data_IF_599608465258
#
_entry.id   IF_599608465258
#
_cell.length_a   1.000
_cell.length_b   1.000
_cell.length_c   1.000
_cell.angle_alpha   90.00
_cell.angle_beta   90.00
_cell.angle_gamma   90.00
#
_symmetry.space_group_name_H-M   'P 1'
#
loop_
_entity.id
_entity.type
_entity.pdbx_description
1 polymer ?
#
# COMPACT_ATOMS: atom_id res chain seq x y z
N UNK A 1 11.42 28.36 1.55
CA UNK A 1 11.92 26.41 1.76
C UNK A 1 10.68 26.29 1.14
N UNK A 2 10.94 25.25 -0.13
CA UNK A 2 9.84 24.27 -0.49
C UNK A 2 9.30 23.45 0.50
N UNK A 3 7.98 23.64 0.69
CA UNK A 3 7.51 22.25 1.58
C UNK A 3 7.12 21.53 0.76
N UNK A 4 8.09 20.37 0.85
CA UNK A 4 7.58 18.82 0.03
C UNK A 4 5.93 19.06 0.63
N UNK A 5 5.30 18.13 -0.66
CA UNK A 5 3.97 18.19 -0.46
C UNK A 5 4.14 17.41 0.38
N UNK A 6 3.09 17.21 1.73
CA UNK A 6 2.66 16.11 2.39
C UNK A 6 2.67 14.74 1.83
N UNK A 7 3.64 13.51 2.16
CA UNK A 7 3.03 12.49 1.60
C UNK A 7 1.48 12.19 1.97
N UNK A 8 0.99 11.13 0.93
CA UNK A 8 0.00 10.76 1.01
C UNK A 8 -0.63 9.83 2.26
N UNK A 9 -0.02 8.86 2.63
CA UNK A 9 0.42 8.07 4.25
C UNK A 9 0.02 9.22 4.90
N UNK A 10 0.91 10.32 5.20
CA UNK A 10 1.33 11.15 6.26
C UNK A 10 0.25 11.63 6.65
N UNK A 11 -0.84 12.45 5.32
CA UNK A 11 -2.18 12.86 5.62
C UNK A 11 -3.37 11.49 6.06
N UNK A 12 -3.43 10.55 5.94
CA UNK A 12 -4.21 9.35 6.48
C UNK A 12 -4.57 9.31 7.35
N UNK A 13 -4.34 9.41 8.69
CA UNK A 13 -4.58 9.58 10.03
C UNK A 13 -6.04 9.64 9.97
N UNK A 14 -6.63 8.80 10.88
CA UNK A 14 -7.98 8.88 11.43
C UNK A 14 -8.89 10.31 10.97
N UNK A 15 -8.50 11.32 11.63
CA UNK A 15 -8.95 12.57 11.25
C UNK A 15 -9.45 13.24 9.70
N UNK A 16 -8.52 12.41 9.25
CA UNK A 16 -8.68 12.72 7.48
C UNK A 16 -9.69 11.51 7.42
N UNK A 17 -9.58 10.78 7.30
CA UNK A 17 -10.54 9.47 7.16
C UNK A 17 -12.39 10.22 7.66
N UNK A 18 -12.22 10.79 9.26
CA UNK A 18 -12.90 11.71 9.13
C UNK A 18 -13.32 12.66 8.88
N UNK A 19 -12.55 13.56 8.45
CA UNK A 19 -12.90 14.85 7.39
C UNK A 19 -13.31 14.28 5.79
N UNK A 20 -13.13 12.95 5.46
CA UNK A 20 -13.36 12.45 4.10
C UNK A 20 -14.62 12.09 4.53
N UNK A 21 -15.40 11.66 5.69
CA UNK A 21 -16.86 12.01 5.67
C UNK A 21 -17.25 13.24 5.90
N UNK A 22 -16.91 13.94 6.14
CA UNK A 22 -17.96 15.85 5.71
C UNK A 22 -17.62 15.50 3.96
N UNK A 23 -19.02 16.23 4.06
CA UNK A 23 -19.58 16.67 2.62
C UNK A 23 -18.81 18.36 2.29
N UNK A 24 -17.42 18.35 2.61
CA UNK A 24 -16.52 19.47 2.11
C UNK A 24 -15.85 19.14 1.03
N UNK A 25 -14.94 20.40 0.67
CA UNK A 25 -13.60 20.11 -0.48
C UNK A 25 -12.87 19.69 0.04
N UNK A 26 -12.41 20.16 1.69
CA UNK A 26 -10.64 19.55 2.26
C UNK A 26 -11.55 17.51 2.42
N UNK A 27 -12.80 16.93 2.47
CA UNK A 27 -13.14 16.10 2.51
C UNK A 27 -12.84 15.07 1.57
N UNK A 28 -13.05 16.13 0.41
CA UNK A 28 -13.28 15.32 -0.62
C UNK A 28 -11.32 14.97 -1.52
N UNK A 29 -10.77 15.97 -0.78
CA UNK A 29 -9.46 15.67 -1.37
C UNK A 29 -8.75 15.09 -0.65
N UNK A 30 -9.03 14.66 0.43
CA UNK A 30 -8.42 13.82 1.67
C UNK A 30 -8.89 12.68 1.57
N UNK A 31 -10.30 11.95 1.07
CA UNK A 31 -10.45 10.88 -0.01
C UNK A 31 -9.85 10.64 -1.37
N UNK A 32 -9.64 11.43 -1.92
CA UNK A 32 -8.72 11.29 -3.29
C UNK A 32 -7.35 10.79 -2.73
N UNK A 33 -6.60 11.48 -1.60
CA UNK A 33 -5.59 11.17 -1.26
C UNK A 33 -4.95 9.73 -0.90
N UNK A 34 -6.84 9.30 -0.29
CA UNK A 34 -6.30 8.08 0.51
C UNK A 34 -6.67 7.47 -0.93
N UNK A 35 -7.47 7.17 -1.91
CA UNK A 35 -7.83 6.21 -2.94
C UNK A 35 -6.15 6.04 -3.81
N UNK A 36 -5.59 7.70 -3.91
CA UNK A 36 -4.14 7.53 -4.74
C UNK A 36 -3.12 6.11 -3.75
N UNK A 37 -3.26 6.45 -2.85
CA UNK A 37 -2.14 5.99 -1.59
C UNK A 37 -2.55 4.02 -1.91
N UNK A 38 -3.89 3.74 -1.90
CA UNK A 38 -4.67 2.61 -1.69
C UNK A 38 -5.23 1.70 -3.00
N UNK A 39 -4.76 2.97 -4.28
CA UNK A 39 -5.35 2.23 -5.48
C UNK A 39 -4.47 1.25 -5.95
N UNK A 40 -3.24 0.88 -5.61
CA UNK A 40 -2.55 -0.01 -6.34
C UNK A 40 -2.56 -1.45 -5.91
N UNK A 41 -2.72 -1.02 -4.21
CA UNK A 41 -2.72 -2.60 -3.37
C UNK A 41 -4.44 -3.05 -3.41
N UNK A 42 -5.77 -1.71 -4.21
CA UNK A 42 -6.40 -2.80 -4.34
C UNK A 42 -6.83 -3.30 -5.62
N UNK A 43 -5.74 -3.05 -6.88
CA UNK A 43 -5.99 -3.54 -7.77
C UNK A 43 -5.34 -5.03 -8.02
N UNK A 44 -4.14 -5.03 -6.97
CA UNK A 44 -3.54 -6.25 -7.11
C UNK A 44 -4.32 -7.17 -6.15
N UNK A 45 -4.57 -7.14 -5.44
CA UNK A 45 -6.47 -8.00 -5.19
C UNK A 45 -7.13 -8.51 -6.13
N UNK A 46 -7.85 -6.98 -6.77
CA UNK A 46 -8.51 -7.79 -7.64
C UNK A 46 -8.19 -8.24 -8.98
N UNK A 47 -6.69 -8.42 -9.42
CA UNK A 47 -6.44 -9.11 -10.49
C UNK A 47 -6.20 -10.55 -9.71
N UNK A 48 -5.80 -10.63 -8.47
CA UNK A 48 -5.95 -12.27 -7.89
C UNK A 48 -7.23 -12.77 -7.71
N UNK A 49 -8.30 -12.01 -7.47
CA UNK A 49 -9.69 -12.61 -7.00
C UNK A 49 -10.16 -12.86 -8.50
N UNK A 50 -10.45 -12.03 -9.90
CA UNK A 50 -10.66 -11.58 -11.28
C UNK A 50 -9.71 -12.46 -12.06
N UNK A 51 -8.41 -12.62 -11.78
CA UNK A 51 -7.75 -13.28 -12.86
C UNK A 51 -7.39 -12.73 -14.06
N UNK A 52 -7.78 -11.36 -14.29
CA UNK A 52 -8.34 -10.57 -15.58
C UNK A 52 -7.61 -9.22 -15.35
N UNK A 53 -6.93 -8.55 -15.89
CA UNK A 53 -6.02 -7.57 -15.40
C UNK A 53 -6.83 -5.71 -15.47
N UNK A 54 -7.67 -6.19 -16.33
CA UNK A 54 -8.88 -5.08 -17.71
C UNK A 54 -9.69 -5.18 -16.32
N UNK A 55 -10.40 -6.36 -16.05
CA UNK A 55 -11.20 -6.32 -14.99
C UNK A 55 -11.08 -5.76 -13.65
N UNK A 56 -9.90 -5.92 -13.54
CA UNK A 56 -9.60 -5.86 -11.94
C UNK A 56 -9.61 -4.47 -12.38
N UNK A 57 -8.98 -3.48 -12.70
CA UNK A 57 -9.12 -1.90 -13.02
C UNK A 57 -10.51 -1.23 -12.82
N UNK A 58 -11.28 -2.06 -13.65
CA UNK A 58 -12.96 -1.82 -13.73
C UNK A 58 -13.14 -1.66 -12.69
N UNK A 59 -12.82 -2.84 -11.81
CA UNK A 59 -13.50 -3.18 -10.53
C UNK A 59 -13.15 -2.11 -9.74
N UNK A 60 -11.72 -1.85 -10.17
CA UNK A 60 -11.29 -1.06 -8.25
C UNK A 60 -12.20 0.49 -8.95
N UNK A 61 -11.66 1.03 -10.17
CA UNK A 61 -12.55 2.05 -10.80
C UNK A 61 -13.74 2.87 -9.50
N UNK A 62 -14.89 1.22 -10.38
CA UNK A 62 -16.21 1.41 -9.59
C UNK A 62 -16.13 1.40 -7.98
N UNK A 63 -15.54 0.86 -7.51
CA UNK A 63 -15.13 0.43 -5.72
C UNK A 63 -14.99 1.96 -5.65
N UNK A 64 -13.76 2.47 -6.56
CA UNK A 64 -13.76 4.25 -5.64
C UNK A 64 -14.50 5.02 -6.09
N UNK A 65 -15.08 4.85 -6.95
CA UNK A 65 -16.13 6.03 -7.66
C UNK A 65 -17.45 5.50 -5.80
N UNK A 66 -17.67 4.40 -5.91
CA UNK A 66 -18.54 3.87 -5.12
C UNK A 66 -18.36 4.70 -3.42
N UNK A 67 -16.90 4.49 -3.33
CA UNK A 67 -16.72 5.33 -1.97
C UNK A 67 -16.89 7.13 -1.81
N UNK A 68 -16.28 7.61 -3.22
CA UNK A 68 -16.25 8.77 -3.30
C UNK A 68 -17.78 9.60 -3.34
N UNK A 69 -18.86 8.79 -3.68
CA UNK A 69 -20.26 9.38 -4.11
C UNK A 69 -20.45 9.32 -2.25
N UNK A 70 -20.28 8.57 -1.46
CA UNK A 70 -20.49 8.84 0.15
C UNK A 70 -21.53 7.74 0.65
N UNK A 71 -21.16 7.71 1.53
CA UNK A 71 -21.96 6.82 2.49
C UNK A 71 -21.39 5.70 2.86
N UNK A 72 -20.39 4.94 2.31
CA UNK A 72 -19.55 3.83 2.68
C UNK A 72 -18.73 4.04 3.65
N UNK A 73 -18.38 5.41 3.75
CA UNK A 73 -17.01 5.97 4.59
C UNK A 73 -17.77 5.70 6.39
N UNK A 74 -18.97 5.94 6.22
CA UNK A 74 -20.02 5.66 7.79
C UNK A 74 -19.67 4.89 8.56
N UNK A 75 -19.45 3.57 8.09
CA UNK A 75 -19.25 2.62 8.43
C UNK A 75 -17.98 2.39 9.15
N UNK A 76 -17.03 3.35 8.41
CA UNK A 76 -15.39 3.21 9.02
C UNK A 76 -15.56 4.30 10.45
N UNK A 77 -15.41 3.22 11.72
CA UNK A 77 -15.42 3.27 12.98
C UNK A 77 -13.50 3.57 13.16
N UNK A 78 -13.30 4.47 14.40
CA UNK A 78 -12.29 4.47 14.55
C UNK A 78 -11.38 3.17 15.32
N UNK A 79 -12.95 2.67 16.42
CA UNK A 79 -12.45 1.91 17.42
C UNK A 79 -12.66 0.47 16.49
N UNK A 80 -12.75 0.06 15.25
CA UNK A 80 -12.69 -0.92 14.60
C UNK A 80 -11.26 -1.30 14.01
N UNK A 81 -10.28 -0.56 13.93
CA UNK A 81 -8.96 -1.11 14.05
C UNK A 81 -8.03 -0.13 12.87
N UNK A 82 -7.14 -0.69 11.97
CA UNK A 82 -6.18 -0.61 11.10
C UNK A 82 -7.08 -0.04 9.74
N UNK A 83 -6.92 1.27 9.07
CA UNK A 83 -7.78 2.04 7.84
C UNK A 83 -7.56 0.95 6.41
N UNK A 84 -6.60 -0.04 6.47
CA UNK A 84 -6.04 -0.65 5.40
C UNK A 84 -6.94 -2.39 5.77
N UNK A 85 -7.10 -2.63 6.79
CA UNK A 85 -7.85 -3.72 7.18
C UNK A 85 -9.35 -3.73 7.16
N UNK A 86 -10.06 -2.48 7.35
CA UNK A 86 -11.03 -1.49 6.78
C UNK A 86 -11.42 -1.82 5.51
N UNK A 87 -10.41 -1.23 5.08
CA UNK A 87 -10.21 -1.04 3.05
C UNK A 87 -10.66 -2.41 2.69
N UNK A 88 -9.47 -3.63 2.99
CA UNK A 88 -9.83 -4.97 2.44
C UNK A 88 -11.27 -5.16 2.74
N UNK A 89 -11.27 -5.23 3.78
CA UNK A 89 -13.28 -5.92 3.97
C UNK A 89 -14.10 -4.98 2.97
N UNK A 90 -13.95 -3.92 2.99
CA UNK A 90 -15.04 -3.29 1.89
C UNK A 90 -14.99 -3.74 0.18
N UNK A 91 -13.30 -3.70 0.10
CA UNK A 91 -13.60 -4.73 -1.19
C UNK A 91 -14.12 -5.66 -1.40
N UNK A 92 -13.19 -6.27 -0.48
CA UNK A 92 -13.96 -7.72 -0.27
C UNK A 92 -15.87 -7.68 -0.14
N UNK A 93 -16.68 -7.09 0.09
CA UNK A 93 -17.88 -7.15 0.83
C UNK A 93 -18.39 -6.34 -1.06
N UNK A 94 -17.88 -5.47 -1.88
CA UNK A 94 -17.80 -4.84 -3.02
C UNK A 94 -18.11 -5.84 -3.90
N UNK A 95 -16.98 -7.30 -4.02
CA UNK A 95 -16.98 -7.85 -5.03
C UNK A 95 -18.32 -8.37 -4.83
N UNK A 96 -18.44 -9.64 -3.63
CA UNK A 96 -20.06 -10.10 -3.30
C UNK A 96 -20.74 -9.84 -3.56
N UNK A 97 -21.13 -8.41 -3.41
CA UNK A 97 -22.31 -7.34 -4.14
C UNK A 97 -22.16 -7.59 -5.50
N UNK A 98 -21.22 -7.28 -6.32
CA UNK A 98 -21.44 -7.13 -7.52
C UNK A 98 -21.52 -8.44 -8.02
N UNK A 99 -20.75 -9.47 -7.78
CA UNK A 99 -21.03 -11.31 -8.18
C UNK A 99 -22.85 -11.25 -7.27
N UNK A 100 -23.55 -11.34 -6.91
CA UNK A 100 -24.74 -11.32 -6.61
C UNK A 100 -25.30 -10.89 -7.00
N UNK A 101 -25.26 -9.53 -7.79
CA UNK A 101 -26.21 -8.85 -8.57
C UNK A 101 -26.00 -9.22 -10.28
N UNK A 102 -25.04 -9.52 -10.44
CA UNK A 102 -24.57 -10.69 -11.89
C UNK A 102 -25.15 -12.18 -11.89
N UNK A 103 -25.08 -12.86 -10.77
CA UNK A 103 -25.85 -13.88 -10.70
C UNK A 103 -27.67 -13.48 -10.75
N UNK A 104 -28.27 -12.37 -9.80
CA UNK A 104 -29.52 -12.36 -9.98
C UNK A 104 -29.63 -12.18 -11.35
N UNK A 105 -29.12 -10.91 -12.21
CA UNK A 105 -29.24 -10.63 -13.51
C UNK A 105 -29.40 -12.06 -14.20
N UNK A 106 -28.48 -12.84 -14.14
CA UNK A 106 -28.94 -13.81 -15.13
C UNK A 106 -29.56 -14.96 -14.60
N UNK A 107 -29.99 -15.02 -13.55
CA UNK A 107 -31.47 -16.19 -12.99
C UNK A 107 -32.83 -15.25 -13.65
N UNK A 108 -32.68 -13.54 -13.86
CA UNK A 108 -34.04 -13.07 -14.02
C UNK A 108 -33.81 -13.42 -16.20
N UNK A 109 -32.91 -13.60 -16.29
CA UNK A 109 -32.40 -13.59 -17.64
C UNK A 109 -33.04 -15.11 -18.75
N UNK A 110 -33.50 -16.01 -17.50
CA UNK A 110 -34.00 -17.41 -17.67
C UNK A 110 -32.24 -18.36 -17.87
N UNK A 111 -31.65 -17.99 -17.94
CA UNK A 111 -29.90 -18.82 -18.07
C UNK A 111 -30.17 -19.64 -16.95
N UNK A 112 -29.64 -21.20 -16.74
CA UNK A 112 -29.82 -22.00 -15.73
C UNK A 112 -28.19 -21.64 -15.08
N UNK A 113 -27.88 -21.71 -14.20
CA UNK A 113 -26.63 -21.55 -13.70
C UNK A 113 -26.21 -22.81 -13.34
N UNK A 114 -25.08 -23.27 -13.91
CA UNK A 114 -24.47 -23.72 -12.64
C UNK A 114 -23.90 -23.65 -11.10
N UNK A 115 -24.44 -23.76 -9.90
CA UNK A 115 -24.07 -23.48 -9.02
C UNK A 115 -22.72 -24.16 -8.82
N UNK A 116 -21.39 -22.92 -8.83
CA UNK A 116 -20.43 -22.95 -8.19
C UNK A 116 -20.12 -22.92 -6.63
N UNK A 117 -20.25 -23.87 -6.47
CA UNK A 117 -20.21 -24.11 -4.62
C UNK A 117 -18.94 -22.74 -4.20
N UNK A 118 -19.10 -22.26 -2.96
CA UNK A 118 -18.13 -21.14 -2.35
C UNK A 118 -17.09 -22.02 -1.76
N UNK A 119 -17.41 -23.45 -1.74
CA UNK A 119 -16.37 -24.27 -1.26
C UNK A 119 -14.92 -24.63 -2.53
N UNK A 120 -15.25 -24.15 -4.14
CA UNK A 120 -14.29 -24.29 -4.67
C UNK A 120 -13.40 -23.11 -4.91
N UNK A 121 -13.25 -22.38 -4.12
CA UNK A 121 -12.28 -21.41 -4.08
C UNK A 121 -10.82 -21.55 -3.43
N UNK A 122 -11.05 -22.95 -2.17
CA UNK A 122 -10.30 -23.01 -1.23
C UNK A 122 -9.69 -24.08 -2.23
N UNK A 123 -9.66 -24.44 -3.04
CA UNK A 123 -9.16 -26.06 -3.35
C UNK A 123 -8.36 -26.18 -4.26
N UNK A 124 -7.65 -24.69 -5.07
CA UNK A 124 -6.79 -24.77 -5.50
C UNK A 124 -5.81 -23.59 -5.15
N UNK A 125 -5.24 -23.95 -4.69
CA UNK A 125 -4.24 -23.85 -3.81
C UNK A 125 -2.88 -24.71 -4.54
N UNK A 126 -2.39 -24.45 -5.47
CA UNK A 126 -1.27 -24.70 -5.52
C UNK A 126 -0.08 -24.14 -5.06
N UNK A 127 1.02 -24.71 -4.15
CA UNK A 127 1.30 -23.71 -2.95
C UNK A 127 2.84 -22.74 -3.05
N UNK A 128 2.02 -22.34 -4.73
CA UNK A 128 3.10 -21.01 -5.23
C UNK A 128 2.25 -20.05 -5.67
N UNK A 129 1.04 -20.27 -5.68
CA UNK A 129 -0.31 -18.62 -5.50
C UNK A 129 -0.32 -18.13 -4.41
N UNK A 130 0.09 -16.52 -4.24
CA UNK A 130 0.21 -15.81 -2.86
C UNK A 130 -1.35 -15.67 -3.33
N UNK A 131 -1.83 -15.65 -1.84
CA UNK A 131 -3.32 -15.26 -1.58
C UNK A 131 -3.52 -14.01 -1.98
N UNK A 132 -4.83 -13.51 -2.37
CA UNK A 132 -5.37 -11.99 -2.90
C UNK A 132 -5.11 -11.14 -1.64
N UNK A 133 -5.40 -11.79 -0.41
CA UNK A 133 -5.16 -10.45 1.21
C UNK A 133 -3.24 -10.64 0.82
N UNK A 134 -2.67 -11.93 0.74
CA UNK A 134 -1.21 -11.23 0.68
C UNK A 134 -0.67 -10.91 -0.73
N UNK A 135 -1.21 -10.46 -1.80
CA UNK A 135 -1.07 -9.94 -2.75
C UNK A 135 -1.55 -8.20 -2.64
N UNK A 136 -2.56 -7.92 -1.98
CA UNK A 136 -2.60 -6.30 -0.85
C UNK A 136 -1.79 -6.61 -0.21
N UNK A 137 -1.63 -6.81 0.88
CA UNK A 137 -0.44 -6.57 1.73
C UNK A 137 1.27 -6.24 1.33
N UNK A 138 1.46 -7.36 0.43
CA UNK A 138 2.37 -6.89 -0.44
C UNK A 138 2.32 -6.00 -1.27
N UNK A 139 1.40 -5.13 -1.88
CA UNK A 139 1.60 -4.24 -2.39
C UNK A 139 1.70 -2.89 -1.72
N UNK A 140 1.08 -2.85 -0.73
CA UNK A 140 0.77 -1.94 0.32
C UNK A 140 2.03 -1.51 0.78
N UNK A 141 2.92 -2.50 0.88
CA UNK A 141 4.48 -3.02 1.80
C UNK A 141 5.18 -2.19 0.76
N UNK A 142 5.24 -2.57 -0.68
CA UNK A 142 5.87 -1.47 -1.61
C UNK A 142 5.77 0.09 -1.64
N UNK A 143 4.40 0.03 -2.02
CA UNK A 143 3.99 1.82 -1.67
C UNK A 143 4.70 2.11 -0.50
N UNK A 144 4.18 2.00 0.40
CA UNK A 144 5.02 2.59 1.78
C UNK A 144 6.42 2.19 1.22
N UNK A 145 7.15 1.43 1.21
CA UNK A 145 8.82 1.58 0.56
C UNK A 145 9.08 2.35 -0.22
N UNK A 146 8.28 2.49 -1.26
CA UNK A 146 8.58 3.63 -2.56
C UNK A 146 8.51 4.85 -1.90
N UNK A 147 7.67 5.45 -1.29
CA UNK A 147 7.22 6.31 -0.78
C UNK A 147 7.88 6.79 0.29
N UNK A 148 8.87 6.00 1.23
CA UNK A 148 9.78 6.02 2.47
C UNK A 148 11.01 6.20 1.47
N UNK A 149 11.15 5.83 0.40
CA UNK A 149 12.72 5.89 -0.70
C UNK A 149 12.87 7.62 -1.14
N UNK A 150 11.26 7.98 -1.39
CA UNK A 150 11.15 9.36 -2.40
C UNK A 150 11.30 10.02 -0.84
N UNK A 151 11.44 9.79 0.15
CA UNK A 151 10.70 10.99 1.15
C UNK A 151 12.40 10.95 1.66
N UNK A 152 13.21 10.12 1.88
CA UNK A 152 14.37 9.77 2.15
C UNK A 152 15.63 10.75 1.10
N UNK A 153 15.48 10.78 -0.30
CA UNK A 153 15.99 10.80 -1.39
C UNK A 153 15.67 12.66 -1.13
N UNK A 154 14.42 12.78 -0.70
CA UNK A 154 14.30 14.50 -1.18
C UNK A 154 15.07 15.23 -0.14
N UNK A 155 15.13 14.26 1.77
CA UNK A 155 16.01 14.54 2.54
C UNK A 155 17.81 14.81 1.89
N UNK A 156 17.94 13.67 1.64
CA UNK A 156 19.25 13.83 0.98
C UNK A 156 20.04 14.80 0.14
N UNK A 157 18.90 15.18 -1.08
CA UNK A 157 18.71 16.17 -1.63
C UNK A 157 19.20 17.48 -1.18
N UNK A 158 18.04 17.53 -0.20
CA UNK A 158 18.66 18.92 0.98
C UNK A 158 19.81 18.85 1.68
N UNK A 159 20.18 17.85 2.04
CA UNK A 159 21.57 17.85 2.55
C UNK A 159 22.78 17.76 1.52
N UNK A 160 22.49 17.56 0.66
CA UNK A 160 23.58 17.41 -0.33
C UNK A 160 24.57 16.21 -0.68
N UNK A 161 23.31 15.05 -0.30
CA UNK A 161 23.74 13.85 -0.03
C UNK A 161 22.99 12.83 -1.27
N UNK A 162 22.59 13.69 -2.60
CA UNK A 162 22.00 12.78 -3.34
C UNK A 162 22.68 11.37 -4.20
N UNK A 163 23.81 11.99 -4.48
CA UNK A 163 24.97 11.16 -4.72
C UNK A 163 25.57 9.54 -4.32
N UNK A 164 25.17 9.90 -2.80
CA UNK A 164 25.41 8.89 -1.81
C UNK A 164 24.29 8.09 -2.09
N UNK A 165 22.98 8.66 -1.98
CA UNK A 165 21.68 7.96 -1.51
C UNK A 165 21.40 7.18 -3.32
N UNK A 166 22.08 7.68 -4.46
CA UNK A 166 21.73 7.19 -5.37
C UNK A 166 22.55 5.93 -5.56
N UNK A 167 23.83 5.92 -5.17
CA UNK A 167 24.64 4.58 -4.73
C UNK A 167 24.17 3.51 -3.67
N UNK A 168 23.37 4.03 -2.73
CA UNK A 168 23.30 3.22 -1.63
C UNK A 168 21.88 2.40 -2.28
N UNK A 169 20.20 3.46 -2.96
CA UNK A 169 19.36 2.44 -3.02
C UNK A 169 19.18 1.16 -2.98
N UNK A 170 20.63 0.79 -4.12
CA UNK A 170 20.54 -0.72 -4.63
C UNK A 170 20.39 -1.54 -2.88
N UNK A 171 21.52 -1.36 -2.08
CA UNK A 171 21.40 -2.00 -0.84
C UNK A 171 20.18 -1.57 0.07
N UNK A 172 19.92 -0.30 -0.18
CA UNK A 172 18.42 -0.44 0.72
C UNK A 172 16.94 -1.38 0.19
N UNK A 173 16.86 -1.35 -1.06
CA UNK A 173 15.80 -2.31 -1.67
C UNK A 173 16.42 -3.94 -1.64
N UNK A 174 17.71 -4.07 -1.63
CA UNK A 174 17.87 -6.03 -1.38
C UNK A 174 18.79 -6.37 -2.91
N UNK A 175 18.58 -5.05 -3.76
CA UNK A 175 18.69 -5.25 -5.27
C UNK A 175 20.05 -6.01 -5.39
N UNK A 176 21.11 -6.01 -4.55
CA UNK A 176 22.86 -5.71 -5.20
C UNK A 176 23.37 -6.65 -3.97
N UNK A 177 24.34 -7.33 -4.72
CA UNK A 177 25.16 -8.31 -4.12
C UNK A 177 25.92 -7.71 -2.62
N UNK A 178 26.24 -8.44 -2.08
CA UNK A 178 27.43 -7.89 -0.48
C UNK A 178 28.93 -7.68 -1.51
N UNK A 179 29.15 -7.47 -2.69
CA UNK A 179 30.70 -7.31 -3.16
C UNK A 179 30.62 -5.77 -3.80
N UNK A 180 29.31 -5.53 -4.26
CA UNK A 180 29.49 -4.05 -4.61
C UNK A 180 29.54 -2.64 -3.82
N UNK A 181 29.45 -2.89 -2.74
CA UNK A 181 29.71 -2.15 -1.52
C UNK A 181 31.66 -0.94 -2.15
N UNK A 182 32.28 -2.32 -2.58
CA UNK A 182 33.98 -1.25 -2.57
C UNK A 182 33.30 -0.39 -4.01
N UNK A 183 33.00 -0.76 -5.06
CA UNK A 183 32.28 -0.26 -6.45
C UNK A 183 31.29 1.37 -5.77
N UNK A 184 30.67 1.23 -4.98
CA UNK A 184 29.46 2.22 -4.50
C UNK A 184 30.42 3.28 -3.87
N UNK A 185 31.39 2.48 -2.74
CA UNK A 185 32.17 3.42 -2.00
C UNK A 185 33.46 4.67 -2.87
N UNK A 186 33.97 3.75 -3.97
CA UNK A 186 34.68 4.28 -4.52
C UNK A 186 33.86 5.41 -5.41
N UNK A 187 32.81 5.25 -5.96
CA UNK A 187 32.02 5.92 -6.77
C UNK A 187 31.73 7.36 -6.07
N UNK A 188 31.53 7.05 -4.40
CA UNK A 188 31.20 7.96 -3.18
C UNK A 188 32.66 8.95 -3.00
N UNK A 189 33.59 8.46 -3.55
CA UNK A 189 34.67 9.06 -3.25
C UNK A 189 35.20 8.55 -1.62
N UNK A 190 34.96 7.57 -1.06
CA UNK A 190 35.20 7.21 -0.02
C UNK A 190 35.09 6.14 0.55
N UNK A 191 35.99 5.55 2.21
CA UNK A 191 36.65 3.82 1.98
C UNK A 191 35.54 3.17 2.24
N UNK A 192 35.19 1.97 1.93
CA UNK A 192 34.72 1.20 2.62
C UNK A 192 33.91 0.87 3.36
N UNK A 193 34.97 1.77 5.13
CA UNK A 193 34.23 1.38 6.05
C UNK A 193 33.46 2.47 6.38
N UNK A 194 34.06 3.44 5.84
CA UNK A 194 32.90 4.74 5.61
C UNK A 194 31.63 4.92 5.13
N UNK A 195 31.67 3.78 3.67
CA UNK A 195 30.18 3.61 3.24
C UNK A 195 29.24 3.31 3.73
N UNK A 196 30.11 2.00 4.94
CA UNK A 196 29.29 0.94 5.53
C UNK A 196 28.36 1.93 6.50
N UNK A 197 29.34 2.45 7.73
CA UNK A 197 29.08 2.88 8.57
C UNK A 197 27.56 3.96 8.05
N UNK A 198 28.01 4.64 7.05
CA UNK A 198 27.26 5.50 6.09
C UNK A 198 25.76 5.17 5.83
N UNK A 199 25.86 4.02 5.07
CA UNK A 199 25.07 3.10 4.72
C UNK A 199 24.20 2.69 5.59
N UNK A 200 24.55 2.05 7.26
CA UNK A 200 23.94 1.81 8.22
C UNK A 200 22.97 2.69 8.42
N UNK A 201 23.61 3.66 8.81
CA UNK A 201 22.58 5.64 9.14
C UNK A 201 21.79 5.49 8.44
N UNK A 202 21.77 5.30 6.81
CA UNK A 202 20.56 5.41 6.41
C UNK A 202 19.57 4.60 6.18
N UNK A 203 19.94 3.60 6.30
CA UNK A 203 18.67 2.13 6.45
C UNK A 203 17.99 2.44 7.71
N UNK A 204 18.80 3.07 8.85
CA UNK A 204 18.06 3.66 9.65
C UNK A 204 17.14 4.78 9.54
N UNK A 205 17.71 5.61 8.86
CA UNK A 205 16.71 6.80 8.50
C UNK A 205 15.35 6.56 7.46
N UNK A 206 15.66 5.47 6.62
CA UNK A 206 14.96 4.51 5.69
C UNK A 206 13.40 4.26 6.54
N UNK A 207 14.22 3.64 7.38
CA UNK A 207 13.22 2.54 8.57
C UNK A 207 12.93 3.76 9.55
N UNK A 208 13.06 4.97 9.90
CA UNK A 208 12.25 6.46 10.15
C UNK A 208 11.14 6.98 9.43
N UNK A 209 11.58 6.85 8.16
CA UNK A 209 10.44 7.63 7.15
C UNK A 209 9.73 6.31 7.02
N UNK A 210 9.68 5.12 7.03
CA UNK A 210 8.50 3.98 7.11
C UNK A 210 7.63 4.17 8.05
N UNK A 211 8.22 4.24 9.01
CA UNK A 211 7.31 4.27 10.38
C UNK A 211 6.98 6.10 10.25
N UNK A 212 7.39 7.00 9.76
CA UNK A 212 6.55 8.35 9.59
C UNK A 212 5.25 8.02 8.72
N UNK A 213 5.57 7.22 7.51
CA UNK A 213 4.68 6.64 6.62
C UNK A 213 3.23 5.72 6.90
N UNK A 214 3.76 4.74 8.32
CA UNK A 214 2.75 4.19 8.78
C UNK A 214 2.04 5.04 9.47
N UNK A 215 2.63 5.60 10.60
CA UNK A 215 1.98 6.30 11.52
C UNK A 215 0.71 7.65 11.08
N UNK A 216 0.96 7.93 9.81
CA UNK A 216 -0.06 8.60 9.23
C UNK A 216 -1.62 7.81 9.34
N UNK A 217 -1.32 7.03 9.10
CA UNK A 217 -2.47 5.86 9.56
C UNK A 217 -3.17 5.06 10.60
N UNK A 218 -2.48 5.40 11.74
CA UNK A 218 -2.50 4.73 13.05
C UNK A 218 -2.80 5.44 14.04
N UNK A 219 -3.10 5.56 14.75
CA UNK A 219 -3.33 6.33 16.16
C UNK A 219 -2.40 6.41 17.29
N UNK A 220 -1.80 5.74 17.35
CA UNK A 220 -0.91 5.16 18.93
C UNK A 220 0.35 3.80 18.16
N UNK A 221 1.29 4.64 18.68
CA UNK A 221 3.27 4.42 18.57
C UNK A 221 2.89 2.47 18.63
N UNK A 222 2.06 1.53 19.53
CA UNK A 222 1.78 0.40 19.18
C UNK A 222 2.06 -0.43 18.30
N UNK A 223 0.42 0.01 17.43
CA UNK A 223 -0.17 -0.17 16.14
C UNK A 223 0.95 0.28 15.01
N UNK A 224 2.01 1.44 15.29
CA UNK A 224 3.44 1.34 14.47
C UNK A 224 3.78 0.27 14.06
N UNK A 225 4.27 -0.19 15.51
CA UNK A 225 5.48 -1.47 15.58
C UNK A 225 4.72 -2.99 15.08
N UNK A 226 3.28 -2.91 14.81
CA UNK A 226 2.69 -4.16 14.62
C UNK A 226 3.01 -4.03 13.18
N UNK A 227 2.35 -2.89 12.83
CA UNK A 227 2.60 -2.48 11.08
C UNK A 227 3.76 -2.43 10.68
N UNK A 228 4.57 -2.56 10.94
CA UNK A 228 6.64 -2.27 10.73
C UNK A 228 6.40 -3.68 10.50
N UNK A 229 6.08 -4.56 11.64
CA UNK A 229 6.09 -6.12 11.23
C UNK A 229 5.33 -6.63 10.33
N UNK A 230 3.96 -6.13 9.79
CA UNK A 230 3.35 -6.67 8.77
C UNK A 230 4.24 -6.77 7.88
N UNK A 231 4.53 -5.10 7.59
CA UNK A 231 4.98 -4.95 6.34
C UNK A 231 6.35 -5.29 6.08
N UNK A 232 7.02 -5.68 6.60
CA UNK A 232 8.72 -6.71 6.98
C UNK A 232 8.21 -8.54 6.47
N UNK A 233 7.01 -8.51 7.13
CA UNK A 233 6.80 -10.09 6.18
C UNK A 233 5.89 -10.31 4.48
N UNK A 234 5.33 -9.07 4.06
CA UNK A 234 5.03 -8.40 2.89
C UNK A 234 6.01 -8.39 2.24
N UNK A 235 7.23 -8.11 2.76
CA UNK A 235 8.47 -7.79 1.67
C UNK A 235 8.99 -8.81 1.61
N UNK A 236 9.40 -9.60 2.50
CA UNK A 236 10.59 -11.11 2.76
C UNK A 236 9.77 -12.20 2.40
N UNK A 237 8.35 -12.15 1.93
CA UNK A 237 7.84 -13.11 1.37
C UNK A 237 7.83 -14.07 -0.13
#
# INVERSE_FOLDING_TARGET
MPVSPPSPFHTTRWTRVCLAKADSEDGRRALADLCDAYYEPVVAYLRHVLRDADAARDMSHAFFAMMLQGGSMDSADRERGRFRSYLLGSVKHFVSRQREMQLSLKRGAGLQTISMDEESVAEFCDGSVISPDAAFDRQWALTVLERSLEALRAECLSGGKVRFFDQARPFLTGDSAYGDQGSAATACGMSIEAFRVALHRMKKQLRQCMKTEIAGTLEDDVSVTDEMQILFEALGG
#
